data_IF_814658623901
#
_entry.id   IF_814658623901
#
_cell.length_a   1.000
_cell.length_b   1.000
_cell.length_c   1.000
_cell.angle_alpha   90.00
_cell.angle_beta   90.00
_cell.angle_gamma   90.00
#
_symmetry.space_group_name_H-M   'P 1'
#
loop_
_entity.id
_entity.type
_entity.pdbx_description
1 polymer ?
#
# COMPACT_ATOMS: atom_id res chain seq x y z
N UNK A 1 -0.75 -8.77 15.01
CA UNK A 1 -0.88 -7.50 14.41
C UNK A 1 -0.41 -7.92 13.07
N UNK A 2 -1.40 -7.11 12.52
CA UNK A 2 -1.32 -6.90 11.11
C UNK A 2 -0.53 -6.61 10.23
N UNK A 3 -0.25 -7.09 8.99
CA UNK A 3 1.29 -6.56 8.42
C UNK A 3 0.47 -5.14 7.83
N UNK A 4 1.30 -4.09 7.28
CA UNK A 4 0.86 -2.91 6.79
C UNK A 4 1.62 -2.70 5.79
N UNK A 5 1.16 -2.22 4.56
CA UNK A 5 2.18 -1.89 3.22
C UNK A 5 2.24 0.06 3.40
N UNK A 6 3.28 0.10 3.12
CA UNK A 6 3.21 1.85 3.51
C UNK A 6 4.76 1.94 1.79
N UNK A 7 4.11 2.76 1.63
CA UNK A 7 4.55 3.99 0.41
C UNK A 7 6.10 4.30 0.87
N UNK A 8 7.18 3.72 0.42
CA UNK A 8 8.00 4.01 0.66
C UNK A 8 8.53 5.82 0.36
N UNK A 9 7.84 6.24 -0.75
CA UNK A 9 7.81 7.52 -1.16
C UNK A 9 7.26 8.82 -0.69
N UNK A 10 5.99 8.39 0.20
CA UNK A 10 5.44 9.56 0.49
C UNK A 10 5.08 9.26 2.17
N UNK A 11 5.15 7.70 2.57
CA UNK A 11 4.79 7.60 3.92
C UNK A 11 2.99 7.10 3.77
N UNK A 12 2.54 7.17 2.47
CA UNK A 12 1.07 6.68 2.72
C UNK A 12 1.23 5.63 3.20
N UNK A 13 -0.07 5.23 4.25
CA UNK A 13 -0.36 3.57 5.03
C UNK A 13 -1.26 3.06 4.16
N UNK A 14 -1.30 1.68 3.29
CA UNK A 14 -2.69 1.01 2.90
C UNK A 14 -2.78 0.69 4.17
N UNK A 15 -4.52 0.87 3.56
CA UNK A 15 -5.55 0.72 4.67
C UNK A 15 -6.50 -0.17 4.35
N UNK A 16 -6.70 -1.26 4.77
CA UNK A 16 -7.50 -2.19 4.19
C UNK A 16 -8.56 -2.39 4.51
N UNK A 17 -8.87 -1.75 5.40
CA UNK A 17 -10.84 -1.49 5.60
C UNK A 17 -11.47 -0.27 4.91
N UNK A 18 -10.73 0.84 4.34
CA UNK A 18 -11.17 1.66 3.56
C UNK A 18 -10.50 1.46 2.13
N UNK A 19 -9.06 0.53 1.77
CA UNK A 19 -8.91 1.17 0.50
C UNK A 19 -8.93 -1.20 0.26
N UNK A 20 -9.58 -1.69 0.79
CA UNK A 20 -9.46 -2.69 0.10
C UNK A 20 -8.33 -3.81 0.58
N UNK A 21 -8.23 -5.03 0.53
CA UNK A 21 -7.24 -5.90 0.48
C UNK A 21 -5.96 -6.05 -0.15
N UNK A 22 -4.88 -6.09 0.34
CA UNK A 22 -3.49 -5.73 -0.82
C UNK A 22 -4.01 -6.70 -1.64
N UNK A 23 -3.98 -7.77 -1.77
CA UNK A 23 -3.98 -8.96 -2.37
C UNK A 23 -5.04 -8.60 -3.63
N UNK A 24 -6.03 -7.69 -3.29
CA UNK A 24 -7.13 -8.28 -4.36
C UNK A 24 -7.42 -6.16 -5.14
N UNK A 25 -5.69 -5.64 -4.74
CA UNK A 25 -5.57 -4.60 -5.95
C UNK A 25 -5.07 -5.02 -7.24
N UNK A 26 -5.37 -4.44 -8.40
CA UNK A 26 -4.97 -4.16 -9.36
C UNK A 26 -3.37 -4.46 -9.75
N UNK A 27 -3.17 -4.76 -11.16
CA UNK A 27 -1.53 -4.69 -10.74
C UNK A 27 -1.06 -3.38 -10.87
N UNK A 28 -1.87 -2.98 -11.76
CA UNK A 28 -1.70 -1.39 -12.36
C UNK A 28 -2.03 -0.38 -11.10
N UNK A 29 -2.45 -0.74 -9.84
CA UNK A 29 -2.80 0.34 -8.48
C UNK A 29 -0.87 1.18 -8.90
N UNK A 30 -1.76 2.30 -7.32
CA UNK A 30 -0.90 3.24 -7.76
C UNK A 30 -0.92 3.89 -6.26
N UNK A 31 -0.43 4.41 -5.72
CA UNK A 31 -0.26 5.37 -4.59
C UNK A 31 -1.25 6.56 -4.77
N UNK A 32 -1.73 6.49 -3.88
CA UNK A 32 -3.16 8.02 -4.22
C UNK A 32 -2.20 8.98 -3.93
N UNK A 33 -1.82 9.00 -3.17
CA UNK A 33 -0.99 10.61 -2.74
C UNK A 33 0.17 10.63 -3.97
N UNK A 34 0.81 10.23 -4.13
CA UNK A 34 2.24 10.10 -4.39
C UNK A 34 2.32 9.76 -6.27
N UNK A 35 1.29 8.69 -6.32
CA UNK A 35 1.07 8.11 -8.21
C UNK A 35 2.27 6.85 -8.07
N UNK A 36 3.02 6.35 -7.17
CA UNK A 36 4.24 5.31 -7.80
C UNK A 36 3.17 3.77 -7.57
N UNK A 37 4.06 3.06 -8.11
CA UNK A 37 2.95 1.51 -8.37
C UNK A 37 3.57 0.81 -6.65
N UNK A 38 2.63 -0.29 -6.76
CA UNK A 38 3.19 -1.33 -5.62
C UNK A 38 3.97 -1.84 -5.03
N UNK A 39 5.11 -1.61 -6.22
CA UNK A 39 6.48 -2.07 -6.22
C UNK A 39 7.40 -0.89 -4.77
N UNK A 40 6.51 0.17 -4.78
CA UNK A 40 7.10 1.01 -4.16
C UNK A 40 6.75 1.27 -2.75
N UNK A 41 5.76 0.00 -2.57
CA UNK A 41 5.45 -0.14 -1.18
C UNK A 41 6.13 -1.15 -0.28
N UNK A 42 6.64 -1.23 1.28
CA UNK A 42 7.10 -2.27 1.63
C UNK A 42 6.39 -2.68 2.76
N UNK A 43 6.09 -3.59 2.69
CA UNK A 43 5.37 -4.73 3.77
C UNK A 43 6.18 -4.19 5.77
N UNK A 44 5.18 -3.50 6.29
CA UNK A 44 5.69 -3.38 7.36
C UNK A 44 4.91 -4.41 8.33
N UNK A 45 5.67 -5.77 8.66
CA UNK A 45 5.49 -6.52 9.73
C UNK A 45 5.17 -6.41 11.64
N UNK A 46 4.22 -5.57 11.81
CA UNK A 46 5.08 -5.55 13.54
C UNK A 46 3.84 -6.31 14.24
#
# INVERSE_FOLDING_TARGET
MKPDHVCVVCGHVHDEETEGKWENLPDDFVCPECGVGKEDYELLDI
#
